data_IF_820975548641
#
_entry.id   IF_820975548641
#
_cell.length_a   1.000
_cell.length_b   1.000
_cell.length_c   1.000
_cell.angle_alpha   90.00
_cell.angle_beta   90.00
_cell.angle_gamma   90.00
#
_symmetry.space_group_name_H-M   'P 1'
#
loop_
_entity.id
_entity.type
_entity.pdbx_description
1 polymer ?
#
# COMPACT_ATOMS: atom_id res chain seq x y z
N UNK A 1 -6.90 -31.87 26.05
CA UNK A 1 -6.32 -30.25 26.99
C UNK A 1 -7.19 -30.15 27.89
N UNK A 2 -7.66 -29.60 29.10
CA UNK A 2 -8.47 -29.36 30.18
C UNK A 2 -9.73 -30.37 30.76
N UNK A 3 -9.32 -31.90 30.18
CA UNK A 3 -9.97 -33.09 30.46
C UNK A 3 -11.10 -32.91 29.84
N UNK A 4 -11.15 -32.72 28.56
CA UNK A 4 -11.89 -32.80 27.23
C UNK A 4 -10.99 -33.35 26.39
N UNK A 5 -12.25 -34.03 25.84
CA UNK A 5 -12.01 -34.98 24.60
C UNK A 5 -12.17 -34.12 23.60
N UNK A 6 -11.22 -33.78 22.38
CA UNK A 6 -11.35 -33.37 21.32
C UNK A 6 -11.25 -34.42 19.91
N UNK A 7 -11.96 -34.29 19.10
CA UNK A 7 -12.33 -34.84 17.46
C UNK A 7 -10.92 -34.24 17.45
N UNK A 8 -10.21 -34.90 16.71
CA UNK A 8 -9.87 -33.85 14.85
C UNK A 8 -9.98 -34.08 13.98
N UNK A 9 -11.12 -33.71 13.31
CA UNK A 9 -11.65 -34.01 11.81
C UNK A 9 -10.39 -32.63 10.93
N UNK A 10 -10.23 -33.74 9.60
CA UNK A 10 -10.07 -32.57 8.32
C UNK A 10 -9.23 -31.74 8.51
N UNK A 11 -9.35 -30.80 8.14
CA UNK A 11 -8.52 -29.69 7.60
C UNK A 11 -7.82 -28.59 8.71
N UNK A 12 -7.15 -27.33 8.19
CA UNK A 12 -6.07 -26.76 9.32
C UNK A 12 -7.39 -25.95 10.39
N UNK A 13 -8.60 -25.68 9.36
CA UNK A 13 -9.73 -25.00 10.13
C UNK A 13 -10.32 -25.57 11.26
N UNK A 14 -10.56 -27.17 10.91
CA UNK A 14 -11.87 -27.86 11.66
C UNK A 14 -10.41 -27.88 13.10
N UNK A 15 -9.11 -28.21 12.89
CA UNK A 15 -8.07 -28.15 14.12
C UNK A 15 -8.38 -26.58 15.07
N UNK A 16 -8.37 -25.46 14.25
CA UNK A 16 -9.04 -24.03 14.98
C UNK A 16 -9.64 -24.00 15.32
N UNK A 17 -10.68 -24.55 15.08
CA UNK A 17 -12.31 -24.57 15.52
C UNK A 17 -12.44 -25.27 17.07
N UNK A 18 -11.67 -26.25 16.99
CA UNK A 18 -11.69 -27.04 18.83
C UNK A 18 -10.59 -26.20 19.15
N UNK A 19 -9.52 -25.60 19.30
CA UNK A 19 -9.04 -24.82 19.88
C UNK A 19 -9.69 -23.87 20.25
N UNK A 20 -10.40 -23.15 19.93
CA UNK A 20 -11.35 -21.73 20.01
C UNK A 20 -12.51 -22.75 21.39
N UNK A 21 -13.37 -23.78 20.74
CA UNK A 21 -14.34 -24.73 21.16
C UNK A 21 -13.58 -25.14 22.99
N UNK A 22 -12.64 -25.59 22.94
CA UNK A 22 -11.51 -25.85 23.78
C UNK A 22 -11.31 -24.60 25.35
N UNK A 23 -10.81 -23.74 24.57
CA UNK A 23 -10.36 -22.47 25.47
C UNK A 23 -11.76 -21.10 25.55
N UNK A 24 -12.44 -21.40 24.88
CA UNK A 24 -14.39 -20.24 25.20
C UNK A 24 -13.38 -19.18 24.88
N UNK A 25 -12.58 -19.02 24.39
CA UNK A 25 -12.31 -17.22 24.28
C UNK A 25 -11.68 -17.13 22.88
N UNK A 26 -11.98 -15.23 22.40
CA UNK A 26 -10.68 -15.44 21.29
C UNK A 26 -9.66 -15.60 21.20
N UNK A 27 -9.00 -16.00 20.19
CA UNK A 27 -7.70 -15.97 20.44
C UNK A 27 -6.46 -15.45 19.21
N UNK A 28 -5.63 -14.99 19.37
CA UNK A 28 -4.78 -14.67 18.17
C UNK A 28 -4.59 -15.56 17.03
N UNK A 29 -4.18 -16.38 15.63
CA UNK A 29 -3.77 -16.69 15.05
C UNK A 29 -2.69 -17.67 15.52
N UNK A 30 -1.80 -17.21 15.73
CA UNK A 30 -0.36 -17.67 16.75
C UNK A 30 -0.47 -18.07 17.85
N UNK A 31 -1.69 -18.04 18.81
CA UNK A 31 -1.76 -18.73 19.62
C UNK A 31 -2.43 -20.03 19.75
N UNK A 32 -3.54 -19.70 18.36
CA UNK A 32 -4.49 -21.44 17.94
C UNK A 32 -3.46 -22.18 17.41
N UNK A 33 -2.52 -21.82 16.53
CA UNK A 33 -1.49 -22.58 15.73
C UNK A 33 -0.27 -23.44 17.08
N UNK A 34 0.06 -22.56 17.99
CA UNK A 34 1.11 -23.49 19.22
C UNK A 34 -0.27 -24.24 19.83
N UNK A 35 -1.03 -24.01 20.26
CA UNK A 35 -2.15 -24.57 20.97
C UNK A 35 -2.32 -26.26 20.29
N UNK A 36 -3.03 -25.71 19.28
CA UNK A 36 -3.28 -27.09 18.10
C UNK A 36 -1.38 -28.12 18.10
N UNK A 37 -0.52 -27.55 18.09
CA UNK A 37 0.81 -27.85 17.91
C UNK A 37 0.89 -28.20 16.40
N UNK A 38 0.72 -26.89 15.71
CA UNK A 38 0.55 -27.39 13.98
C UNK A 38 1.75 -26.00 13.60
N UNK A 39 2.48 -26.48 12.55
CA UNK A 39 3.92 -25.30 12.68
C UNK A 39 3.29 -24.89 11.07
N UNK A 40 2.68 -23.80 10.71
CA UNK A 40 2.17 -23.31 9.30
C UNK A 40 2.38 -21.80 9.01
N UNK A 41 2.84 -20.94 8.05
CA UNK A 41 2.64 -20.19 7.58
C UNK A 41 1.68 -18.86 8.23
N UNK A 42 1.98 -18.82 8.95
CA UNK A 42 1.07 -17.49 9.95
C UNK A 42 -0.14 -16.81 8.43
N UNK A 43 0.34 -16.21 7.69
CA UNK A 43 -0.38 -15.48 7.05
C UNK A 43 -1.29 -16.66 5.74
N UNK A 44 -0.58 -17.71 5.85
CA UNK A 44 -1.75 -18.72 5.45
C UNK A 44 -2.93 -19.42 5.70
N UNK A 45 -2.59 -19.23 7.25
CA UNK A 45 -3.90 -19.36 8.17
C UNK A 45 -4.85 -18.57 8.44
N UNK A 46 -4.30 -17.36 8.82
CA UNK A 46 -4.96 -16.44 8.44
C UNK A 46 -6.15 -16.44 7.42
N UNK A 47 -5.48 -15.96 6.32
CA UNK A 47 -5.81 -16.25 5.00
C UNK A 47 -6.95 -17.47 5.26
N UNK A 48 -6.95 -18.78 5.40
CA UNK A 48 -7.77 -19.91 5.54
C UNK A 48 -9.19 -19.50 6.96
N UNK A 49 -8.58 -18.52 7.75
CA UNK A 49 -9.38 -18.26 8.69
C UNK A 49 -10.72 -17.17 8.19
N UNK A 50 -10.17 -16.24 7.35
CA UNK A 50 -11.11 -15.54 6.73
C UNK A 50 -12.23 -16.14 5.56
N UNK A 51 -11.77 -17.10 5.43
CA UNK A 51 -11.78 -17.86 4.38
C UNK A 51 -13.35 -18.76 4.48
N UNK A 52 -13.40 -19.19 5.83
CA UNK A 52 -14.36 -20.16 6.70
C UNK A 52 -15.41 -19.05 7.65
N UNK A 53 -16.66 -19.43 6.65
CA UNK A 53 -17.76 -18.76 7.36
C UNK A 53 -17.77 -18.70 8.84
N UNK A 54 -17.26 -20.31 9.53
CA UNK A 54 -17.12 -20.21 10.87
C UNK A 54 -16.46 -19.44 11.96
N UNK A 55 -15.49 -18.54 11.47
CA UNK A 55 -14.60 -17.71 12.15
C UNK A 55 -14.94 -16.41 11.99
N UNK A 56 -14.70 -15.26 12.80
CA UNK A 56 -14.68 -14.22 12.91
C UNK A 56 -13.72 -13.49 13.35
N UNK A 57 -13.29 -12.54 12.62
CA UNK A 57 -12.43 -11.14 13.47
C UNK A 57 -13.12 -10.86 14.80
N UNK A 58 -13.30 -11.10 15.84
CA UNK A 58 -13.40 -10.40 16.78
C UNK A 58 -12.65 -9.05 17.39
N UNK A 59 -11.32 -8.83 16.84
CA UNK A 59 -10.59 -7.52 17.02
C UNK A 59 -9.83 -7.68 16.00
N UNK A 60 -8.33 -6.50 16.25
CA UNK A 60 -7.92 -6.23 15.04
C UNK A 60 -6.61 -7.49 14.93
N UNK A 61 -6.68 -8.63 16.38
CA UNK A 61 -5.65 -9.29 16.47
C UNK A 61 -6.08 -11.08 16.19
N UNK A 62 -7.69 -11.01 17.27
CA UNK A 62 -8.30 -12.03 17.48
C UNK A 62 -9.33 -12.58 16.65
N UNK A 63 -9.75 -13.96 16.69
CA UNK A 63 -10.53 -14.51 16.44
C UNK A 63 -11.40 -15.37 17.17
N UNK A 64 -12.53 -15.36 17.02
CA UNK A 64 -13.79 -16.06 17.74
C UNK A 64 -14.27 -16.48 16.82
N UNK A 65 -15.40 -18.00 16.87
CA UNK A 65 -16.35 -18.22 16.57
C UNK A 65 -17.65 -17.57 16.51
N UNK A 66 -17.64 -17.39 15.61
CA UNK A 66 -19.45 -17.07 14.73
C UNK A 66 -20.57 -17.07 15.52
N UNK A 67 -20.65 -18.07 15.86
CA UNK A 67 -21.81 -18.69 16.86
C UNK A 67 -21.55 -17.50 18.48
N UNK A 68 -20.52 -17.23 18.55
CA UNK A 68 -20.48 -16.40 19.92
C UNK A 68 -21.11 -15.40 19.67
N UNK A 69 -21.36 -14.60 18.35
CA UNK A 69 -22.25 -13.47 18.35
C UNK A 69 -21.01 -11.99 18.46
N UNK A 70 -20.22 -12.04 18.36
CA UNK A 70 -19.28 -11.07 18.16
C UNK A 70 -19.67 -10.04 17.00
N UNK A 71 -18.88 -9.24 17.14
CA UNK A 71 -19.43 -7.79 16.04
C UNK A 71 -18.14 -8.49 15.19
N UNK A 72 -17.77 -7.84 13.98
CA UNK A 72 -17.06 -8.69 13.30
C UNK A 72 -16.21 -7.62 12.42
N UNK A 73 -15.09 -7.33 12.92
CA UNK A 73 -13.78 -7.05 12.78
C UNK A 73 -13.48 -6.66 11.18
N UNK A 74 -14.08 -5.73 10.24
CA UNK A 74 -13.74 -5.79 8.76
C UNK A 74 -12.63 -4.59 8.72
N UNK A 75 -11.88 -4.47 9.67
CA UNK A 75 -10.43 -3.25 9.32
C UNK A 75 -11.19 -1.80 10.02
N UNK A 76 -9.56 -0.94 9.92
CA UNK A 76 -10.38 0.71 10.84
C UNK A 76 -11.46 0.76 9.85
N UNK A 77 -10.85 1.58 8.74
CA UNK A 77 -12.48 2.14 8.06
C UNK A 77 -13.37 1.32 7.76
N UNK A 78 -13.23 0.34 7.61
CA UNK A 78 -14.75 -0.39 7.16
C UNK A 78 -15.62 -0.12 8.67
N UNK A 79 -14.84 -0.13 9.67
CA UNK A 79 -15.43 -0.36 11.09
C UNK A 79 -16.16 0.75 11.25
N UNK A 80 -15.02 2.38 11.09
CA UNK A 80 -15.80 3.30 11.30
C UNK A 80 -16.52 3.89 10.06
N UNK A 81 -16.18 3.40 8.24
CA UNK A 81 -17.79 3.63 8.19
C UNK A 81 -18.74 2.60 8.26
N UNK A 82 -18.86 1.30 8.93
CA UNK A 82 -19.93 1.06 9.77
C UNK A 82 -20.55 1.77 10.28
N UNK A 83 -20.16 2.82 11.49
CA UNK A 83 -20.16 3.12 12.59
C UNK A 83 -21.48 4.56 12.11
N UNK A 84 -20.13 5.08 11.05
CA UNK A 84 -20.79 6.26 10.75
C UNK A 84 -22.17 6.26 9.45
N UNK A 85 -22.36 5.04 9.23
CA UNK A 85 -23.91 4.34 8.30
C UNK A 85 -24.98 4.53 9.48
N UNK A 86 -24.61 4.08 10.48
CA UNK A 86 -25.65 3.95 11.72
C UNK A 86 -25.88 4.62 12.91
N UNK A 87 -25.13 5.59 13.16
CA UNK A 87 -24.94 6.90 13.90
C UNK A 87 -25.01 8.36 13.05
N UNK A 88 -24.99 8.20 11.83
CA UNK A 88 -24.09 9.40 10.94
C UNK A 88 -23.49 10.39 11.43
N UNK A 89 -23.04 11.64 11.52
CA UNK A 89 -21.66 12.45 11.61
C UNK A 89 -21.38 12.09 13.24
N UNK A 90 -20.19 11.82 13.92
CA UNK A 90 -19.58 12.10 15.33
C UNK A 90 -18.47 12.55 15.26
N UNK A 91 -18.69 13.45 16.36
CA UNK A 91 -17.00 13.14 17.09
C UNK A 91 -15.84 12.44 16.55
N UNK A 92 -14.55 13.07 16.45
CA UNK A 92 -13.32 12.26 15.80
C UNK A 92 -12.76 11.32 17.51
N UNK A 93 -13.34 12.19 18.71
CA UNK A 93 -13.23 10.91 19.95
C UNK A 93 -13.91 10.24 20.10
N UNK A 94 -15.15 10.14 19.80
CA UNK A 94 -16.14 9.28 19.45
C UNK A 94 -15.68 8.26 18.65
N UNK A 95 -15.09 8.05 17.47
CA UNK A 95 -14.89 7.11 17.26
C UNK A 95 -13.96 6.11 17.18
N UNK A 96 -12.59 7.26 17.84
CA UNK A 96 -11.42 6.31 18.50
C UNK A 96 -11.89 5.77 19.83
N UNK A 97 -12.70 6.23 20.56
CA UNK A 97 -13.17 5.64 22.14
C UNK A 97 -14.17 4.21 21.66
N UNK A 98 -14.95 4.26 20.80
CA UNK A 98 -15.97 3.05 19.61
C UNK A 98 -14.97 2.22 19.32
N UNK A 99 -13.69 2.35 18.13
CA UNK A 99 -13.18 1.10 17.89
C UNK A 99 -11.78 1.25 18.88
N UNK A 100 -11.35 1.48 19.97
CA UNK A 100 -10.88 0.92 20.78
C UNK A 100 -11.40 0.01 21.81
N UNK A 101 -13.11 0.70 22.50
CA UNK A 101 -13.80 -0.13 23.28
C UNK A 101 -13.96 -1.31 22.60
N UNK A 102 -14.37 -1.70 21.73
CA UNK A 102 -15.06 -2.62 20.77
C UNK A 102 -14.24 -3.49 19.95
N UNK A 103 -12.73 -2.57 19.58
CA UNK A 103 -12.24 -4.19 18.76
C UNK A 103 -10.69 -3.67 19.08
N UNK A 104 -10.21 -2.91 20.05
CA UNK A 104 -8.96 -2.95 20.94
C UNK A 104 -7.79 -2.08 20.18
N UNK A 105 -8.15 -1.29 19.15
CA UNK A 105 -7.19 -1.08 17.98
C UNK A 105 -6.85 0.30 19.17
N UNK A 106 -5.85 0.22 18.12
CA UNK A 106 -4.87 1.69 18.27
C UNK A 106 -5.17 2.88 17.81
N UNK A 107 -5.41 3.96 18.85
CA UNK A 107 -5.78 5.06 18.92
C UNK A 107 -5.12 6.53 17.95
N UNK A 108 -4.08 6.30 17.73
CA UNK A 108 -3.55 6.77 16.15
C UNK A 108 -3.47 6.61 14.96
N UNK A 109 -4.20 4.80 15.06
CA UNK A 109 -4.63 4.81 13.80
C UNK A 109 -5.72 4.63 13.46
N UNK A 110 -6.96 5.35 14.37
CA UNK A 110 -8.14 5.55 13.94
C UNK A 110 -8.34 6.36 13.94
N UNK A 111 -7.71 7.53 14.47
CA UNK A 111 -7.58 8.93 14.25
C UNK A 111 -6.94 9.58 12.46
N UNK A 112 -5.88 8.66 12.25
CA UNK A 112 -5.54 8.75 11.40
C UNK A 112 -6.77 8.14 9.90
N UNK A 113 -7.56 7.43 10.14
CA UNK A 113 -8.26 6.33 9.03
C UNK A 113 -9.47 7.25 9.30
N UNK A 114 -9.21 8.43 10.13
CA UNK A 114 -10.99 9.26 9.88
C UNK A 114 -10.49 10.26 8.54
N UNK A 115 -9.18 10.20 8.40
CA UNK A 115 -9.13 11.64 7.22
C UNK A 115 -8.58 10.26 5.58
N UNK A 116 -9.11 9.15 5.76
CA UNK A 116 -9.35 8.27 4.72
C UNK A 116 -10.21 8.98 3.66
N UNK A 117 -10.30 8.77 2.45
CA UNK A 117 -10.86 9.64 1.11
C UNK A 117 -12.38 8.92 1.68
N UNK A 118 -13.02 7.80 2.09
CA UNK A 118 -14.38 7.62 2.59
C UNK A 118 -15.10 8.59 3.53
N UNK A 119 -13.82 9.99 3.98
CA UNK A 119 -14.69 10.19 5.32
C UNK A 119 -14.81 11.85 4.39
N UNK A 120 -15.07 12.91 5.43
CA UNK A 120 -15.29 14.09 5.64
C UNK A 120 -14.92 14.40 7.06
N UNK A 121 -13.85 15.48 7.44
CA UNK A 121 -13.48 15.61 9.01
C UNK A 121 -14.26 17.36 8.59
N UNK A 122 -15.02 17.61 9.55
CA UNK A 122 -16.07 18.97 9.56
C UNK A 122 -15.69 19.35 11.11
N UNK A 123 -15.04 20.20 11.41
CA UNK A 123 -13.87 20.81 12.37
C UNK A 123 -14.17 19.64 13.38
N UNK A 124 -14.74 19.29 14.68
CA UNK A 124 -14.23 18.08 15.10
C UNK A 124 -15.26 16.60 14.57
N UNK A 125 -15.75 16.89 13.96
CA UNK A 125 -16.42 15.35 13.15
C UNK A 125 -16.15 15.09 12.79
N UNK A 126 -17.01 13.63 12.10
CA UNK A 126 -16.56 13.09 10.66
C UNK A 126 -17.79 12.29 10.16
N UNK A 127 -17.83 12.66 8.80
CA UNK A 127 -19.05 12.28 8.51
C UNK A 127 -18.60 11.02 6.96
N UNK A 128 -19.45 10.60 6.38
CA UNK A 128 -19.03 9.83 5.25
C UNK A 128 -19.13 10.92 4.23
N UNK A 129 -18.28 11.32 3.35
CA UNK A 129 -18.01 11.64 2.42
C UNK A 129 -19.06 11.23 1.35
N UNK A 130 -20.03 12.43 1.03
CA UNK A 130 -20.94 12.03 0.03
C UNK A 130 -20.49 11.76 -1.41
N UNK A 131 -21.58 10.93 -2.21
CA UNK A 131 -21.28 10.67 -3.88
C UNK A 131 -20.86 12.15 -4.84
N UNK A 132 -21.19 13.14 -4.28
CA UNK A 132 -21.37 14.32 -4.79
C UNK A 132 -19.99 15.73 -4.27
N UNK A 133 -19.28 14.60 -3.29
CA UNK A 133 -18.51 15.49 -2.70
C UNK A 133 -16.73 15.32 -3.19
N UNK A 134 -16.39 15.59 -4.14
CA UNK A 134 -15.13 15.35 -4.57
C UNK A 134 -14.05 14.74 -3.79
N UNK A 135 -13.44 13.63 -3.70
CA UNK A 135 -12.08 14.10 -2.96
C UNK A 135 -10.67 15.03 -3.19
N UNK A 136 -10.36 15.88 -2.90
CA UNK A 136 -9.47 16.64 -3.15
C UNK A 136 -7.77 15.89 -2.65
N UNK A 137 -7.02 16.27 -3.69
CA UNK A 137 -5.61 15.77 -3.04
C UNK A 137 -5.31 17.06 -2.05
N UNK A 138 -4.43 16.97 -0.78
CA UNK A 138 -3.70 17.67 0.05
C UNK A 138 -2.53 18.21 -1.55
N UNK A 139 -2.08 19.59 -0.80
CA UNK A 139 -0.94 20.03 -1.90
C UNK A 139 0.41 19.64 -1.08
N UNK A 140 0.37 18.12 -0.93
CA UNK A 140 1.83 17.55 -1.12
C UNK A 140 2.74 17.86 -2.32
N UNK A 141 3.99 18.46 -1.92
CA UNK A 141 4.88 18.60 -2.91
C UNK A 141 5.45 17.39 -3.55
N UNK A 142 5.67 17.59 -4.79
CA UNK A 142 7.17 16.64 -5.38
C UNK A 142 8.29 16.33 -5.22
N UNK A 143 8.42 17.49 -4.44
CA UNK A 143 9.86 17.37 -3.69
C UNK A 143 9.89 16.27 -2.01
N UNK A 144 8.65 15.83 -1.66
CA UNK A 144 8.67 14.95 -0.33
C UNK A 144 8.72 13.41 -0.98
N UNK A 145 8.59 13.19 -2.17
CA UNK A 145 8.21 12.04 -3.22
C UNK A 145 9.37 10.98 -3.80
N UNK A 146 10.16 10.36 -2.23
CA UNK A 146 10.86 9.43 -2.82
C UNK A 146 10.67 8.15 -4.10
N UNK A 147 11.57 8.22 -4.83
CA UNK A 147 11.42 7.35 -6.20
C UNK A 147 10.36 8.06 -7.14
N UNK A 148 9.78 9.07 -6.62
CA UNK A 148 8.98 9.37 -7.70
C UNK A 148 9.69 10.88 -8.39
N UNK A 149 9.40 11.01 -10.15
CA UNK A 149 9.67 11.82 -10.67
C UNK A 149 8.83 11.89 -11.56
N UNK A 150 8.63 13.45 -11.38
CA UNK A 150 7.48 13.94 -12.65
C UNK A 150 7.32 14.45 -13.73
N UNK A 151 7.50 13.43 -14.46
CA UNK A 151 8.28 13.63 -15.97
C UNK A 151 7.02 14.59 -17.07
N UNK A 152 5.79 14.90 -16.68
CA UNK A 152 4.77 15.78 -17.58
C UNK A 152 3.69 15.32 -16.63
N UNK A 153 2.57 16.57 -17.13
CA UNK A 153 1.45 16.39 -15.82
C UNK A 153 0.66 15.04 -16.13
N UNK A 154 0.40 14.13 -17.00
CA UNK A 154 -0.05 12.66 -17.07
C UNK A 154 0.89 11.56 -17.31
N UNK A 155 2.48 12.10 -16.87
CA UNK A 155 3.15 11.42 -16.93
C UNK A 155 4.25 11.64 -15.57
N UNK A 156 4.67 9.66 -15.03
CA UNK A 156 5.69 9.44 -13.84
C UNK A 156 6.43 8.82 -14.35
N UNK A 157 7.49 9.00 -13.76
CA UNK A 157 8.59 7.71 -13.17
C UNK A 157 8.91 7.57 -12.00
N UNK A 158 8.60 6.12 -11.76
CA UNK A 158 8.86 5.13 -10.43
C UNK A 158 10.01 4.33 -9.93
N UNK A 159 10.78 4.41 -9.45
CA UNK A 159 11.76 4.10 -9.21
C UNK A 159 11.97 2.84 -8.02
N UNK A 160 12.06 1.82 -8.36
CA UNK A 160 12.39 0.92 -7.25
C UNK A 160 13.62 -0.09 -7.40
N UNK A 161 13.85 -0.38 -6.01
CA UNK A 161 14.99 -1.36 -5.76
C UNK A 161 13.89 -3.16 -5.95
N UNK A 162 14.45 -4.07 -6.53
CA UNK A 162 13.63 -4.85 -6.95
C UNK A 162 14.35 -6.00 -5.21
N UNK A 163 13.42 -6.41 -4.99
CA UNK A 163 13.30 -7.29 -3.60
C UNK A 163 12.62 -8.44 -3.52
N UNK A 164 12.62 -8.98 -2.20
CA UNK A 164 11.77 -10.33 -2.08
C UNK A 164 10.75 -10.49 -2.31
N UNK A 165 10.00 -9.18 -1.64
CA UNK A 165 8.40 -9.15 -1.90
C UNK A 165 7.71 -8.92 -2.85
N UNK A 166 8.74 -7.82 -4.15
CA UNK A 166 8.34 -7.88 -5.58
C UNK A 166 8.48 -9.04 -6.26
N UNK A 167 9.63 -9.74 -5.88
CA UNK A 167 9.61 -11.18 -6.87
C UNK A 167 8.33 -12.10 -6.69
N UNK A 168 8.45 -12.17 -5.14
CA UNK A 168 6.96 -13.44 -4.84
C UNK A 168 5.48 -12.21 -5.63
N UNK A 169 5.33 -11.21 -5.98
CA UNK A 169 4.20 -10.55 -6.57
C UNK A 169 3.21 -9.65 -5.47
N UNK A 170 3.98 -8.85 -4.44
CA UNK A 170 3.53 -8.32 -3.40
C UNK A 170 2.93 -6.83 -4.11
N UNK A 171 2.33 -6.07 -4.14
CA UNK A 171 1.43 -4.91 -4.81
C UNK A 171 3.09 -3.98 -3.77
N UNK A 172 2.74 -2.82 -4.00
CA UNK A 172 3.24 -1.40 -3.93
C UNK A 172 2.47 -0.29 -3.46
N UNK A 173 2.72 0.39 -2.25
CA UNK A 173 2.26 2.17 -2.36
C UNK A 173 2.74 2.92 -3.64
N UNK A 174 1.85 3.94 -3.51
CA UNK A 174 2.49 4.73 -4.95
C UNK A 174 2.80 6.30 -3.88
N UNK A 175 1.62 6.80 -2.71
CA UNK A 175 1.29 7.52 -2.71
C UNK A 175 0.55 8.18 -3.22
N UNK A 176 0.21 9.46 -2.30
CA UNK A 176 -1.02 10.54 -2.41
C UNK A 176 -0.64 11.57 -3.65
N UNK A 177 1.05 11.84 -3.69
CA UNK A 177 1.43 12.71 -5.13
C UNK A 177 1.36 11.86 -6.07
N UNK A 178 1.58 10.70 -6.25
CA UNK A 178 1.90 10.34 -7.45
C UNK A 178 0.04 9.58 -8.37
N UNK A 179 -0.92 10.04 -7.28
CA UNK A 179 -2.13 9.57 -7.37
C UNK A 179 -2.66 10.99 -7.98
N UNK A 180 -2.05 12.13 -7.35
CA UNK A 180 -2.45 13.42 -7.90
C UNK A 180 -2.48 13.33 -9.39
N UNK A 181 -0.89 13.22 -9.76
CA UNK A 181 -0.63 13.34 -11.22
C UNK A 181 -1.23 12.35 -12.29
N UNK A 182 -1.63 10.69 -11.58
CA UNK A 182 -1.92 10.56 -12.62
C UNK A 182 -3.71 10.21 -12.55
N UNK A 183 -4.01 11.27 -11.92
CA UNK A 183 -5.40 11.67 -11.61
C UNK A 183 -6.44 10.53 -11.24
N UNK A 184 -5.78 9.67 -10.13
CA UNK A 184 -6.40 8.54 -9.77
C UNK A 184 -7.36 9.77 -8.76
N UNK A 185 -8.71 8.82 -9.06
CA UNK A 185 -9.37 8.77 -7.95
C UNK A 185 -9.89 7.86 -7.15
N UNK A 186 -10.40 8.10 -5.86
CA UNK A 186 -11.00 6.69 -4.81
C UNK A 186 -12.04 5.87 -5.19
N UNK A 187 -11.67 4.52 -5.61
CA UNK A 187 -12.27 3.65 -5.86
C UNK A 187 -11.91 3.47 -7.38
N UNK A 188 -11.46 4.41 -8.05
CA UNK A 188 -10.83 4.36 -9.08
C UNK A 188 -10.05 2.52 -9.32
N UNK A 189 -9.88 1.97 -10.75
CA UNK A 189 -9.00 1.00 -11.28
C UNK A 189 -8.36 1.38 -12.37
N UNK A 190 -7.12 1.99 -12.50
CA UNK A 190 -6.43 2.46 -13.49
C UNK A 190 -5.78 0.94 -14.15
N UNK A 191 -5.65 0.67 -15.65
CA UNK A 191 -5.19 0.13 -15.98
C UNK A 191 -4.13 0.12 -17.46
N UNK A 192 -2.54 0.13 -17.16
CA UNK A 192 -1.89 0.53 -17.92
C UNK A 192 -1.06 -0.84 -19.02
N UNK A 193 -1.31 -0.72 -19.93
CA UNK A 193 -0.87 -1.47 -20.78
C UNK A 193 1.33 -1.41 -21.24
N UNK A 194 1.51 -2.59 -21.30
CA UNK A 194 3.17 -2.90 -21.91
C UNK A 194 2.87 -3.53 -23.38
N UNK A 195 3.86 -3.19 -24.29
CA UNK A 195 4.19 -3.57 -24.99
C UNK A 195 3.99 -5.45 -24.65
N UNK A 196 3.33 -6.11 -25.46
CA UNK A 196 3.68 -7.50 -25.38
C UNK A 196 2.52 -8.12 -24.32
N UNK A 197 1.27 -7.35 -24.37
CA UNK A 197 0.32 -7.28 -23.75
C UNK A 197 -0.17 -7.54 -22.10
N UNK A 198 1.03 -7.62 -21.60
CA UNK A 198 1.08 -7.38 -19.84
C UNK A 198 0.36 -6.05 -19.65
N UNK A 199 -0.54 -6.15 -18.46
CA UNK A 199 -0.82 -4.76 -18.10
C UNK A 199 -0.38 -4.77 -16.29
N UNK A 200 -0.40 -3.51 -16.08
CA UNK A 200 -0.29 -2.74 -14.49
C UNK A 200 -1.56 -2.39 -14.13
N UNK A 201 -1.80 -2.86 -12.95
CA UNK A 201 -3.08 -2.23 -12.34
C UNK A 201 -2.36 -0.83 -11.39
N UNK A 202 -3.30 -0.22 -11.41
CA UNK A 202 -3.07 1.24 -10.01
C UNK A 202 -4.51 1.23 -9.43
N UNK A 203 -4.76 0.79 -8.31
CA UNK A 203 -6.01 0.98 -7.71
C UNK A 203 -5.42 2.09 -6.28
N UNK A 204 -6.54 2.97 -5.82
CA UNK A 204 -7.23 3.43 -4.87
C UNK A 204 -8.41 3.17 -4.40
N UNK A 205 -8.66 1.99 -3.14
CA UNK A 205 -9.38 2.36 -2.37
C UNK A 205 -9.62 3.30 -1.44
N UNK A 206 -11.10 3.80 -1.39
CA UNK A 206 -11.62 5.16 -0.48
C UNK A 206 -11.30 4.59 0.82
N UNK A 207 -11.00 3.91 1.47
CA UNK A 207 -10.51 3.21 2.69
C UNK A 207 -8.94 3.19 3.26
N UNK A 208 -8.35 3.72 2.08
CA UNK A 208 -6.52 3.97 2.32
C UNK A 208 -6.42 5.18 2.78
N UNK A 209 -5.22 5.01 3.55
CA UNK A 209 -4.58 6.56 4.08
C UNK A 209 -3.59 6.85 3.46
N UNK A 210 -3.02 5.47 2.67
CA UNK A 210 -1.46 5.59 2.54
C UNK A 210 -1.48 5.73 0.93
N UNK A 211 -2.50 6.21 0.06
CA UNK A 211 -3.11 6.77 -1.46
C UNK A 211 -3.20 5.61 -1.81
N UNK A 212 -3.24 5.53 -3.48
CA UNK A 212 -3.35 4.70 -4.56
C UNK A 212 -2.01 3.04 -4.22
N UNK A 213 -2.37 2.37 -4.40
CA UNK A 213 -1.55 1.40 -4.83
C UNK A 213 -1.05 0.90 -6.20
N UNK A 214 -0.08 0.24 -6.42
CA UNK A 214 0.45 -0.61 -7.83
C UNK A 214 0.37 -2.03 -7.27
N UNK A 215 -0.02 -2.32 -8.49
CA UNK A 215 -0.42 -3.69 -8.35
C UNK A 215 0.91 -4.61 -8.62
N UNK A 216 0.67 -5.81 -8.65
CA UNK A 216 1.98 -6.85 -8.70
C UNK A 216 2.75 -6.20 -10.17
N UNK A 217 3.82 -5.92 -9.52
CA UNK A 217 5.05 -5.78 -10.88
C UNK A 217 5.85 -7.13 -11.32
N UNK A 218 5.50 -8.27 -11.06
CA UNK A 218 6.58 -9.57 -10.89
C UNK A 218 6.76 -9.95 -12.05
N UNK A 219 5.76 -10.02 -13.07
CA UNK A 219 5.54 -10.45 -14.50
C UNK A 219 6.04 -9.39 -15.26
N UNK A 220 6.25 -8.23 -15.19
CA UNK A 220 7.26 -7.17 -15.38
C UNK A 220 8.46 -7.08 -15.08
N UNK A 221 8.80 -7.33 -14.14
CA UNK A 221 10.54 -7.69 -13.93
C UNK A 221 10.69 -8.90 -14.22
N UNK A 222 10.25 -10.00 -15.06
CA UNK A 222 10.42 -10.93 -15.05
C UNK A 222 11.00 -10.78 -16.85
N UNK A 223 9.64 -10.01 -17.27
CA UNK A 223 9.57 -9.98 -18.68
C UNK A 223 11.14 -9.14 -19.12
N UNK A 224 11.58 -7.93 -18.25
CA UNK A 224 12.28 -7.43 -18.85
C UNK A 224 13.88 -7.79 -18.24
N UNK A 225 13.78 -9.17 -17.24
CA UNK A 225 14.96 -9.68 -16.92
C UNK A 225 15.45 -10.02 -15.75
N UNK A 226 14.80 -8.69 -14.80
CA UNK A 226 15.49 -7.81 -13.37
C UNK A 226 15.56 -9.48 -12.26
N UNK A 227 16.63 -8.86 -11.55
CA UNK A 227 16.97 -9.83 -10.44
C UNK A 227 16.88 -8.80 -9.22
N UNK A 228 16.88 -10.22 -7.91
CA UNK A 228 16.66 -9.17 -6.83
C UNK A 228 18.35 -7.92 -6.63
N UNK A 229 17.90 -7.04 -6.05
CA UNK A 229 19.14 -5.93 -6.26
C UNK A 229 19.47 -4.92 -7.05
N UNK A 230 18.74 -5.16 -8.43
CA UNK A 230 18.59 -4.82 -9.46
C UNK A 230 17.52 -3.07 -9.24
N UNK A 231 17.95 -2.12 -9.95
CA UNK A 231 17.33 -0.97 -9.88
C UNK A 231 16.05 -1.23 -10.88
N UNK A 232 14.74 -0.95 -10.94
CA UNK A 232 13.48 -1.35 -11.97
C UNK A 232 12.98 0.38 -11.89
N UNK A 233 12.86 1.21 -12.75
CA UNK A 233 12.31 2.48 -13.21
C UNK A 233 10.50 2.16 -13.99
N UNK A 234 9.91 2.15 -13.53
CA UNK A 234 8.67 2.39 -14.09
C UNK A 234 7.78 3.67 -14.79
N UNK A 235 7.97 3.99 -16.13
CA UNK A 235 7.42 5.23 -16.19
C UNK A 235 6.30 5.15 -16.85
N UNK A 236 4.62 5.33 -15.97
CA UNK A 236 3.41 5.30 -16.25
C UNK A 236 2.96 6.86 -17.27
N UNK A 237 2.22 6.61 -18.20
CA UNK A 237 1.54 7.78 -18.86
C UNK A 237 0.21 7.38 -18.80
N UNK A 238 -0.48 8.26 -18.42
CA UNK A 238 -1.79 8.69 -18.11
C UNK A 238 -2.90 8.83 -19.56
N UNK A 239 -1.94 9.40 -20.26
CA UNK A 239 -2.72 9.81 -21.31
C UNK A 239 -3.01 9.03 -22.86
N UNK A 240 -2.46 8.14 -22.61
CA UNK A 240 -2.79 6.76 -23.30
C UNK A 240 -2.20 5.51 -22.46
N UNK A 241 -2.59 5.33 -21.30
CA UNK A 241 -2.47 4.57 -20.25
C UNK A 241 -1.22 3.63 -20.40
N UNK A 242 -0.43 3.87 -21.21
CA UNK A 242 1.33 3.11 -21.39
C UNK A 242 1.51 3.18 -19.93
N UNK A 243 2.49 1.78 -19.71
CA UNK A 243 4.04 1.99 -18.85
C UNK A 243 4.68 1.24 -19.65
N UNK A 244 5.80 1.86 -19.44
CA UNK A 244 7.92 1.10 -19.89
C UNK A 244 7.82 1.15 -18.39
N UNK A 245 9.26 -0.23 -18.61
CA UNK A 245 10.06 -0.54 -17.65
C UNK A 245 11.55 -0.41 -17.96
N UNK A 246 12.24 0.02 -17.41
CA UNK A 246 13.90 -0.01 -17.49
C UNK A 246 14.05 -0.85 -16.18
N UNK A 247 15.28 -2.35 -16.04
CA UNK A 247 15.75 -2.44 -15.09
C UNK A 247 17.55 -2.23 -15.44
N UNK A 248 17.95 -1.63 -14.36
CA UNK A 248 19.66 -0.90 -14.20
C UNK A 248 20.06 -2.05 -13.27
N UNK A 249 21.09 -2.20 -13.44
CA UNK A 249 22.31 -2.85 -12.98
C UNK A 249 23.42 -2.19 -12.74
N UNK A 250 23.16 -0.76 -11.63
CA UNK A 250 24.07 -0.09 -11.15
C UNK A 250 25.04 -0.47 -11.52
N UNK A 251 26.06 -1.33 -11.00
CA UNK A 251 27.34 -1.48 -10.62
C UNK A 251 28.14 -1.86 -11.87
N UNK A 252 27.07 -2.13 -13.26
CA UNK A 252 27.94 -2.15 -14.04
C UNK A 252 27.90 -0.90 -15.39
N UNK A 253 27.43 0.36 -14.45
CA UNK A 253 27.50 1.69 -15.54
C UNK A 253 28.17 2.41 -14.73
N UNK A 254 28.89 3.53 -15.34
CA UNK A 254 29.39 4.73 -14.92
C UNK A 254 28.54 5.52 -14.53
N UNK A 255 29.15 6.86 -13.90
CA UNK A 255 28.11 7.89 -13.73
C UNK A 255 27.93 8.81 -15.18
N UNK A 256 26.85 9.54 -15.42
CA UNK A 256 26.38 9.98 -16.66
C UNK A 256 25.14 10.01 -16.08
N UNK A 257 24.67 11.42 -17.34
CA UNK A 257 23.10 11.67 -17.25
C UNK A 257 22.38 10.30 -17.92
N UNK A 258 22.37 9.17 -19.02
CA UNK A 258 22.38 8.15 -19.60
C UNK A 258 21.86 7.19 -18.18
N UNK A 259 22.43 6.80 -17.56
CA UNK A 259 22.35 5.92 -16.11
C UNK A 259 21.32 6.82 -15.30
N UNK A 260 21.47 8.25 -15.03
CA UNK A 260 20.25 9.28 -14.05
C UNK A 260 19.25 9.23 -14.85
N UNK A 261 18.55 9.27 -16.27
CA UNK A 261 17.70 8.54 -17.29
C UNK A 261 17.18 7.32 -17.08
N UNK A 262 17.61 6.13 -16.84
CA UNK A 262 17.64 4.96 -17.06
C UNK A 262 16.78 4.88 -15.12
N UNK A 263 17.48 5.55 -14.53
CA UNK A 263 16.73 5.45 -13.10
C UNK A 263 15.35 6.10 -12.79
N UNK A 264 15.69 7.02 -13.48
CA UNK A 264 14.34 8.59 -13.54
C UNK A 264 13.63 8.71 -14.31
N UNK A 265 13.64 7.93 -15.49
CA UNK A 265 12.84 8.25 -16.90
C UNK A 265 12.86 9.70 -17.88
N UNK A 266 13.75 10.94 -17.23
CA UNK A 266 14.10 12.14 -18.20
C UNK A 266 14.74 11.61 -19.40
N UNK A 267 14.49 12.70 -20.32
CA UNK A 267 15.61 12.32 -20.89
C UNK A 267 17.17 13.06 -20.54
N UNK A 268 17.42 11.90 -20.90
CA UNK A 268 19.29 12.14 -20.39
C UNK A 268 20.13 13.52 -21.06
N UNK A 269 19.72 14.21 -22.67
CA UNK A 269 19.63 15.05 -23.04
C UNK A 269 19.26 16.31 -22.20
N UNK A 270 18.18 16.41 -21.44
CA UNK A 270 17.76 17.37 -20.60
C UNK A 270 18.67 17.81 -19.59
N UNK A 271 19.32 16.77 -18.98
CA UNK A 271 20.56 16.49 -18.04
C UNK A 271 20.21 16.92 -16.51
N UNK A 272 20.59 18.03 -16.04
CA UNK A 272 20.33 18.63 -14.55
C UNK A 272 18.92 19.42 -14.30
N UNK A 273 18.68 20.35 -15.75
CA UNK A 273 17.33 21.12 -15.81
C UNK A 273 16.00 20.32 -15.95
N UNK A 274 16.43 18.79 -16.64
CA UNK A 274 15.13 18.08 -17.02
C UNK A 274 14.99 17.24 -15.30
N UNK A 275 15.63 17.12 -14.38
CA UNK A 275 15.75 16.29 -13.79
C UNK A 275 15.08 17.46 -12.47
N UNK A 276 15.70 18.30 -12.61
CA UNK A 276 15.35 19.50 -11.79
C UNK A 276 13.55 19.62 -11.43
N UNK A 277 13.34 19.77 -13.30
CA UNK A 277 11.70 19.82 -13.12
C UNK A 277 11.10 18.80 -12.98
N UNK A 278 11.64 17.33 -12.75
CA UNK A 278 11.15 16.38 -12.47
C UNK A 278 10.97 16.12 -11.14
N UNK A 279 11.93 16.77 -9.93
CA UNK A 279 12.07 17.03 -8.65
C UNK A 279 10.91 17.89 -8.24
N UNK A 280 10.61 18.87 -9.38
CA UNK A 280 9.68 20.35 -9.13
C UNK A 280 10.56 21.33 -7.84
N UNK A 281 12.17 21.28 -8.43
CA UNK A 281 12.68 22.59 -7.62
C UNK A 281 13.81 22.91 -8.98
N UNK A 282 14.58 23.57 -8.27
CA UNK A 282 15.21 24.51 -8.67
C UNK A 282 16.84 23.46 -9.18
N UNK A 283 17.31 23.82 -10.64
CA UNK A 283 18.90 23.01 -11.03
C UNK A 283 19.62 23.42 -9.86
N UNK A 284 19.80 23.96 -9.01
CA UNK A 284 20.96 24.34 -8.20
C UNK A 284 20.47 23.54 -6.89
N UNK A 285 19.02 23.21 -6.52
CA UNK A 285 18.77 22.44 -5.22
C UNK A 285 18.50 21.06 -5.41
N UNK A 286 19.23 20.34 -6.61
CA UNK A 286 18.74 19.19 -7.03
C UNK A 286 19.59 18.24 -6.12
N UNK A 287 20.24 18.06 -5.87
CA UNK A 287 21.36 17.16 -5.01
C UNK A 287 21.20 17.39 -3.48
N UNK A 288 20.65 18.70 -3.06
CA UNK A 288 20.00 18.44 -1.56
C UNK A 288 18.62 17.97 -1.54
N UNK A 289 17.49 18.10 -2.63
CA UNK A 289 16.33 17.51 -3.03
C UNK A 289 16.44 15.88 -2.81
N UNK A 290 17.40 15.15 -3.51
CA UNK A 290 17.50 14.20 -3.82
C UNK A 290 18.33 13.61 -2.33
N UNK A 291 18.87 14.29 -1.70
CA UNK A 291 19.27 13.95 -0.02
C UNK A 291 18.42 14.10 0.23
N UNK A 292 17.58 14.98 0.75
CA UNK A 292 16.57 14.74 1.67
C UNK A 292 15.57 13.76 1.36
N UNK A 293 15.09 13.48 0.34
CA UNK A 293 14.39 12.40 -0.04
C UNK A 293 14.71 11.17 0.00
N UNK A 294 15.99 10.84 0.19
CA UNK A 294 16.88 9.46 0.12
C UNK A 294 16.89 8.47 -0.79
N UNK A 295 16.97 9.51 -2.12
CA UNK A 295 16.91 9.48 -3.39
C UNK A 295 18.75 9.21 -3.79
N UNK A 296 19.49 8.62 -2.65
CA UNK A 296 20.85 8.56 -2.96
C UNK A 296 21.72 7.30 -4.17
N UNK A 297 20.75 6.71 -4.07
CA UNK A 297 20.79 5.77 -5.66
C UNK A 297 20.85 6.48 -6.88
N UNK A 298 20.05 7.68 -7.13
CA UNK A 298 20.23 8.37 -8.32
C UNK A 298 21.52 9.55 -7.70
N UNK A 299 21.47 10.49 -7.00
CA UNK A 299 22.29 11.45 -6.29
C UNK A 299 23.44 10.57 -6.82
N UNK A 300 24.07 9.80 -6.32
CA UNK A 300 25.36 8.90 -6.44
C UNK A 300 25.76 9.03 -7.98
N UNK A 301 25.12 9.16 -8.74
CA UNK A 301 25.63 9.06 -10.27
C UNK A 301 25.06 10.16 -11.32
N UNK A 302 24.60 11.42 -10.25
CA UNK A 302 24.87 12.85 -11.32
C UNK A 302 26.44 13.69 -11.53
N UNK A 303 26.85 13.50 -12.58
CA UNK A 303 28.07 14.19 -13.02
C UNK A 303 28.61 15.38 -12.62
N UNK A 304 29.77 15.32 -12.06
CA UNK A 304 30.28 16.28 -11.07
C UNK A 304 30.41 17.52 -11.83
N UNK A 305 30.09 17.89 -12.99
CA UNK A 305 30.58 18.78 -13.87
C UNK A 305 28.91 19.35 -14.15
N UNK A 306 28.67 20.66 -13.91
CA UNK A 306 27.60 21.20 -15.00
C UNK A 306 27.85 21.45 -16.20
N UNK A 307 26.91 21.06 -16.95
CA UNK A 307 26.84 21.65 -18.74
C UNK A 307 26.16 22.81 -18.67
#
# INVERSE_FOLDING_TARGET
MNGRLVRWPGGITDHLSQVLLAEQSPMTAELMLETAGLVRPINSVRNALAADERFVRANYKEWALTEWGFLEYKGIAESIRSLLADRGPVPVSEVVRHMRDTFGTVEASCRAYCYAPAFVVEGESVRLRRSEEPYVYSDELPQTSRGMFFLAPSRIGILFQIDKDTLRGSGRALGFTAGKSLGVKPNDRLQFELDKGLSLTVTFPDTTISGPALGTIRALVEEVGGQHGDFINLVLDRSDMSVSATVTRIDQHNKGWDLVARLTGIDPQSGRAGLAAALGCEPHEVETTLQERGDHEVLRFIPDCPE
#
